data_IF_916570202570
#
_entry.id   IF_916570202570
#
_cell.length_a   1.000
_cell.length_b   1.000
_cell.length_c   1.000
_cell.angle_alpha   90.00
_cell.angle_beta   90.00
_cell.angle_gamma   90.00
#
_symmetry.space_group_name_H-M   'P 1'
#
loop_
_entity.id
_entity.type
_entity.pdbx_description
1 polymer ?
#
# COMPACT_ATOMS: atom_id res chain seq x y z
N UNK A 1 -0.76 -14.84 -0.96
CA UNK A 1 -0.08 -13.83 -1.00
C UNK A 1 0.71 -13.93 0.47
N UNK A 2 1.82 -13.14 0.94
CA UNK A 2 2.13 -13.55 2.44
C UNK A 2 2.58 -12.27 2.92
N UNK A 3 2.34 -11.83 3.89
CA UNK A 3 2.49 -10.67 4.89
C UNK A 3 3.11 -10.80 6.00
N UNK A 4 4.01 -9.81 5.90
CA UNK A 4 4.77 -9.98 7.21
C UNK A 4 5.09 -8.51 8.36
N UNK A 5 4.07 -7.96 8.64
CA UNK A 5 4.52 -6.80 9.64
C UNK A 5 5.01 -6.79 10.82
N UNK A 6 5.54 -5.45 10.63
CA UNK A 6 6.45 -5.11 12.03
C UNK A 6 5.66 -4.27 13.36
N UNK A 7 4.70 -4.11 12.89
CA UNK A 7 3.35 -3.11 13.77
C UNK A 7 2.23 -3.06 12.74
N UNK A 8 0.62 -2.79 13.21
CA UNK A 8 -0.06 -2.68 12.38
C UNK A 8 -0.11 -1.72 11.34
N UNK A 9 -0.82 -1.88 10.33
CA UNK A 9 -0.88 -1.26 8.87
C UNK A 9 -0.89 0.32 9.19
N UNK A 10 -2.38 0.12 9.79
CA UNK A 10 -2.48 2.07 10.63
C UNK A 10 -1.75 2.62 10.89
N UNK A 11 -0.95 1.85 11.66
CA UNK A 11 0.40 3.08 12.06
C UNK A 11 1.80 3.24 11.16
N UNK A 12 1.75 2.67 10.45
CA UNK A 12 2.39 3.32 9.00
C UNK A 12 2.32 4.72 8.72
N UNK A 13 3.58 5.30 8.97
CA UNK A 13 3.45 6.86 8.86
C UNK A 13 4.60 7.46 7.25
N UNK A 14 4.55 8.42 6.73
CA UNK A 14 5.40 9.06 5.94
C UNK A 14 6.68 8.85 6.53
N UNK A 15 7.69 8.48 5.40
CA UNK A 15 9.47 7.53 5.57
C UNK A 15 9.48 6.33 5.94
N UNK A 16 8.36 5.47 6.39
CA UNK A 16 8.17 3.92 6.57
C UNK A 16 8.92 3.37 5.55
N UNK A 17 9.06 2.12 5.33
CA UNK A 17 9.82 1.47 4.65
C UNK A 17 9.05 0.40 4.42
N UNK A 18 8.16 0.26 3.01
CA UNK A 18 7.24 -1.09 2.99
C UNK A 18 8.43 -2.11 1.57
N UNK A 19 8.53 -3.14 1.64
CA UNK A 19 8.91 -3.93 0.46
C UNK A 19 7.88 -4.83 -0.05
N UNK A 20 7.52 -4.16 -1.30
CA UNK A 20 6.41 -5.48 -2.75
C UNK A 20 7.52 -6.14 -3.05
N UNK A 21 6.86 -7.72 -3.05
CA UNK A 21 7.29 -8.49 -4.24
C UNK A 21 8.99 -8.35 -4.16
N UNK A 22 9.58 -7.56 -3.15
CA UNK A 22 11.03 -7.82 -3.27
C UNK A 22 11.45 -6.34 -3.92
N UNK A 23 10.76 -4.87 -4.28
CA UNK A 23 11.05 -3.69 -4.48
C UNK A 23 10.82 -2.97 -3.08
N UNK A 24 11.76 -2.53 -2.82
CA UNK A 24 11.51 -1.92 -1.50
C UNK A 24 11.84 0.07 -1.87
N UNK A 25 10.21 0.24 -1.00
CA UNK A 25 9.42 1.70 -1.45
C UNK A 25 9.35 2.27 0.10
N UNK A 26 9.34 3.19 -0.23
CA UNK A 26 8.82 4.04 1.05
C UNK A 26 7.41 5.12 0.76
N UNK A 27 6.92 5.30 2.30
CA UNK A 27 5.62 5.44 2.31
C UNK A 27 5.52 7.34 2.14
N UNK A 28 4.96 8.00 1.56
CA UNK A 28 4.64 9.17 1.40
C UNK A 28 3.27 9.92 1.92
N UNK A 29 2.19 9.03 1.80
CA UNK A 29 0.75 9.14 2.51
C UNK A 29 0.02 7.55 2.98
N UNK A 30 -0.66 8.11 4.08
CA UNK A 30 -1.54 6.99 4.77
C UNK A 30 -2.67 7.70 5.39
N UNK A 31 -3.72 7.35 4.61
CA UNK A 31 -5.10 8.11 4.70
C UNK A 31 -6.80 7.22 4.15
N UNK A 32 -7.73 7.77 5.20
CA UNK A 32 -8.79 7.25 4.31
C UNK A 32 -9.23 7.76 3.25
N UNK A 33 -9.60 7.23 1.84
CA UNK A 33 -9.87 7.27 0.81
C UNK A 33 -11.37 7.22 0.49
N UNK A 34 -12.39 6.36 1.24
CA UNK A 34 -13.54 6.15 0.86
C UNK A 34 -14.15 6.16 2.50
N UNK A 35 -14.91 6.38 3.04
CA UNK A 35 -15.54 6.36 4.39
C UNK A 35 -17.04 5.76 4.05
N UNK A 36 -17.17 4.43 4.14
CA UNK A 36 -18.77 3.83 4.01
C UNK A 36 -19.35 3.16 5.24
N UNK A 37 -19.09 4.22 5.97
CA UNK A 37 -19.76 4.18 7.82
C UNK A 37 -19.10 2.62 8.35
N UNK A 38 -19.07 1.67 8.09
CA UNK A 38 -19.04 0.30 8.90
C UNK A 38 -17.56 -0.05 8.20
N UNK A 39 -16.79 0.42 7.08
CA UNK A 39 -15.76 0.06 6.51
C UNK A 39 -14.97 1.07 6.39
N UNK A 40 -13.98 1.05 6.19
CA UNK A 40 -13.43 2.33 5.23
C UNK A 40 -12.28 1.91 4.30
N UNK A 41 -12.12 2.16 3.23
CA UNK A 41 -10.87 1.98 2.09
C UNK A 41 -9.70 3.11 2.05
N UNK A 42 -8.95 2.28 2.67
CA UNK A 42 -7.23 2.55 3.26
C UNK A 42 -6.94 2.75 1.65
N UNK A 43 -6.09 4.18 1.69
CA UNK A 43 -4.91 4.11 1.20
C UNK A 43 -3.53 4.33 1.27
N UNK A 44 -2.32 3.85 1.13
CA UNK A 44 -1.29 4.10 0.96
C UNK A 44 -0.28 4.46 0.21
N UNK A 45 0.12 5.87 -0.25
CA UNK A 45 0.67 6.32 -1.11
C UNK A 45 2.73 6.00 -1.31
N UNK A 46 2.87 5.20 -1.83
CA UNK A 46 4.30 4.69 -1.79
C UNK A 46 5.26 5.07 -3.08
N UNK A 47 6.18 5.45 -2.52
CA UNK A 47 7.28 5.79 -3.99
C UNK A 47 8.47 4.95 -3.84
N UNK A 48 9.11 4.47 -5.23
CA UNK A 48 10.26 4.18 -5.12
C UNK A 48 11.87 5.06 -5.28
N UNK A 49 11.84 5.55 -4.44
CA UNK A 49 13.36 6.29 -3.93
C UNK A 49 14.46 5.87 -5.21
N UNK A 50 14.71 5.42 -6.28
CA UNK A 50 15.71 5.17 -6.84
C UNK A 50 15.40 5.08 -8.29
N UNK A 51 13.82 5.33 -8.52
CA UNK A 51 13.38 5.46 -9.96
C UNK A 51 12.00 6.65 -10.27
N UNK A 52 12.10 7.18 -8.79
CA UNK A 52 10.65 8.28 -8.81
C UNK A 52 9.24 7.66 -8.87
N UNK A 53 9.39 6.60 -9.12
CA UNK A 53 7.80 5.52 -9.61
C UNK A 53 7.07 5.57 -8.79
N UNK A 54 5.93 6.25 -8.80
CA UNK A 54 4.72 6.15 -7.59
C UNK A 54 3.95 4.75 -7.66
N UNK A 55 3.16 4.75 -6.82
CA UNK A 55 3.06 3.14 -6.38
C UNK A 55 1.34 3.56 -5.20
N UNK A 56 0.58 2.52 -4.87
CA UNK A 56 -0.34 2.69 -3.83
C UNK A 56 -0.56 0.85 -3.67
N UNK A 57 -0.88 1.33 -2.33
CA UNK A 57 -1.55 0.12 -1.34
C UNK A 57 -2.98 0.62 -1.11
N UNK A 58 -3.82 -0.19 -1.56
CA UNK A 58 -5.62 0.06 -1.09
C UNK A 58 -6.26 -1.13 -0.28
N UNK A 59 -6.55 -0.99 0.71
CA UNK A 59 -7.37 -2.18 1.40
C UNK A 59 -8.59 -1.42 2.26
N UNK A 60 -9.73 -2.43 3.03
CA UNK A 60 -10.27 -2.63 3.70
C UNK A 60 -9.81 -2.56 5.37
N UNK A 61 -10.19 -1.27 6.05
CA UNK A 61 -9.50 -1.10 7.19
C UNK A 61 -10.03 -2.48 8.24
N UNK A 62 -11.27 -3.39 8.08
CA UNK A 62 -11.56 -4.43 8.50
C UNK A 62 -11.18 -5.40 7.54
N UNK A 63 -10.43 -5.57 6.86
CA UNK A 63 -10.15 -6.59 5.85
C UNK A 63 -9.36 -6.74 5.22
N UNK A 64 -7.77 -6.38 5.53
CA UNK A 64 -6.82 -5.87 4.77
C UNK A 64 -6.07 -6.89 4.74
N UNK A 65 -6.05 -8.36 4.89
CA UNK A 65 -5.69 -9.55 3.94
C UNK A 65 -6.49 -10.05 3.11
N UNK A 66 -7.38 -10.18 2.91
CA UNK A 66 -8.23 -10.07 1.91
C UNK A 66 -7.97 -8.95 0.55
N UNK A 67 -8.31 -8.02 1.19
CA UNK A 67 -8.81 -7.16 -0.13
C UNK A 67 -7.68 -5.75 -0.30
N UNK A 68 -6.51 -6.26 0.71
CA UNK A 68 -5.19 -5.50 0.01
C UNK A 68 -4.83 -5.60 -1.16
N UNK A 69 -4.66 -4.24 -2.44
CA UNK A 69 -3.95 -4.38 -3.41
C UNK A 69 -3.28 -4.11 -3.98
N UNK A 70 -2.22 -3.85 -4.79
CA UNK A 70 -0.60 -3.35 -4.91
C UNK A 70 -1.06 -2.91 -6.81
N UNK A 71 -0.99 -1.40 -6.89
CA UNK A 71 -0.85 -0.20 -8.38
C UNK A 71 0.09 -0.04 -8.29
N UNK A 72 0.71 0.16 -9.77
CA UNK A 72 1.78 0.97 -10.07
C UNK A 72 1.18 2.10 -11.00
N UNK A 73 1.50 3.40 -10.57
CA UNK A 73 1.11 4.63 -11.68
C UNK A 73 2.06 4.21 -13.14
N UNK A 74 1.27 4.12 -14.36
CA UNK A 74 1.53 4.19 -15.53
C UNK A 74 0.70 5.69 -15.98
N UNK A 75 1.52 6.52 -16.57
CA UNK A 75 1.39 7.59 -17.50
C UNK A 75 0.09 8.53 -16.37
N UNK A 76 -0.59 8.31 -16.44
CA UNK A 76 -1.57 8.52 -15.39
C UNK A 76 -3.31 7.67 -15.30
N UNK A 77 -2.74 6.46 -15.44
CA UNK A 77 -3.50 5.46 -14.69
C UNK A 77 -2.93 4.63 -13.37
N UNK A 78 -3.49 4.01 -12.41
CA UNK A 78 -3.00 2.80 -11.74
C UNK A 78 -3.12 1.95 -12.28
N UNK A 79 -2.29 0.90 -12.57
CA UNK A 79 -2.28 -0.79 -13.19
C UNK A 79 -2.18 -1.74 -12.06
N UNK A 80 -3.16 -2.20 -11.48
CA UNK A 80 -3.05 -3.89 -10.59
C UNK A 80 -1.73 -4.74 -10.98
N UNK A 81 -1.44 -4.78 -10.04
CA UNK A 81 0.14 -5.53 -9.88
C UNK A 81 -0.11 -6.64 -8.89
N UNK A 82 0.40 -7.99 -9.54
CA UNK A 82 -0.09 -9.31 -8.50
C UNK A 82 0.85 -8.52 -7.19
N UNK A 83 0.34 -8.90 -6.53
CA UNK A 83 0.43 -9.20 -4.88
C UNK A 83 0.99 -10.59 -3.90
N UNK A 84 2.39 -10.52 -4.65
CA UNK A 84 2.95 -12.25 -3.95
C UNK A 84 3.63 -12.24 -2.30
N UNK A 85 4.17 -11.02 -2.27
CA UNK A 85 4.57 -10.91 -1.16
C UNK A 85 5.03 -9.66 -0.74
N UNK A 86 4.23 -9.31 0.81
CA UNK A 86 4.08 -7.77 1.06
C UNK A 86 4.92 -7.45 2.88
N UNK A 87 6.03 -7.09 2.80
CA UNK A 87 6.40 -6.94 4.08
C UNK A 87 6.62 -5.28 4.36
N UNK A 88 6.99 -4.79 6.04
CA UNK A 88 6.48 -3.35 6.08
C UNK A 88 6.89 -3.48 8.06
#
# INVERSE_FOLDING_TARGET
MKIKASKPIAKLAKGDKVKVNGLQLEVDAHYVFEDYKTTKEMLIELFDVKTDKDYQLRYFDDQVEETIKFYELKVIVYEEVELNNLEW
#
